data_IF_303372872374
#
_entry.id   IF_303372872374
#
_cell.length_a   1.000
_cell.length_b   1.000
_cell.length_c   1.000
_cell.angle_alpha   90.00
_cell.angle_beta   90.00
_cell.angle_gamma   90.00
#
_symmetry.space_group_name_H-M   'P 1'
#
loop_
_entity.id
_entity.type
_entity.pdbx_description
1 polymer ?
#
# COMPACT_ATOMS: atom_id res chain seq x y z
N UNK A 1 16.54 -15.62 -5.89
CA UNK A 1 15.79 -15.97 -6.57
C UNK A 1 14.94 -15.05 -7.29
N UNK A 2 15.66 -15.22 -9.19
CA UNK A 2 15.39 -14.41 -10.59
C UNK A 2 14.19 -15.12 -10.51
N UNK A 3 12.60 -14.33 -10.26
CA UNK A 3 11.18 -14.32 -11.18
C UNK A 3 11.58 -14.77 -12.73
N UNK A 4 11.31 -16.31 -13.28
CA UNK A 4 11.28 -16.40 -14.46
C UNK A 4 10.26 -15.28 -15.71
N UNK A 5 9.22 -15.31 -14.88
CA UNK A 5 7.70 -14.12 -15.51
C UNK A 5 7.79 -13.06 -14.45
N UNK A 6 7.83 -11.71 -14.82
CA UNK A 6 7.48 -10.67 -14.03
C UNK A 6 6.22 -10.77 -14.17
N UNK A 7 5.15 -11.02 -15.28
CA UNK A 7 3.94 -11.30 -15.29
C UNK A 7 3.09 -12.45 -14.93
N UNK A 8 3.57 -13.00 -14.27
CA UNK A 8 3.16 -14.03 -13.45
C UNK A 8 2.05 -13.68 -12.44
N UNK A 9 0.92 -13.90 -12.36
CA UNK A 9 -0.26 -13.42 -11.42
C UNK A 9 0.32 -14.07 -9.81
N UNK A 10 0.20 -13.20 -8.48
CA UNK A 10 0.37 -13.58 -7.73
C UNK A 10 -1.08 -14.36 -6.98
N UNK A 11 -1.24 -15.36 -6.90
CA UNK A 11 -2.26 -16.13 -6.76
C UNK A 11 -2.70 -16.38 -5.00
N UNK A 12 -3.82 -16.57 -4.59
CA UNK A 12 -4.76 -16.16 -3.69
C UNK A 12 -4.06 -16.81 -2.99
N UNK A 13 -3.60 -18.51 -2.96
CA UNK A 13 -2.97 -19.04 -1.99
C UNK A 13 -1.47 -18.92 -1.99
N UNK A 14 -1.20 -18.51 -2.40
CA UNK A 14 0.57 -17.60 -2.79
C UNK A 14 0.68 -16.90 -1.54
N UNK A 15 -0.21 -15.62 -1.83
CA UNK A 15 -0.60 -14.68 -1.06
C UNK A 15 -1.13 -15.22 0.54
N UNK A 16 -1.45 -16.03 1.10
CA UNK A 16 -2.21 -16.52 2.13
C UNK A 16 -0.88 -17.07 2.76
N UNK A 17 0.27 -18.25 2.00
CA UNK A 17 1.38 -18.71 2.43
C UNK A 17 2.34 -17.87 2.84
N UNK A 18 2.67 -16.76 1.63
CA UNK A 18 3.33 -15.55 1.92
C UNK A 18 2.90 -14.59 3.50
N UNK A 19 2.19 -14.33 3.48
CA UNK A 19 1.27 -13.39 4.97
C UNK A 19 1.87 -14.75 5.78
N UNK A 20 1.11 -15.73 5.81
CA UNK A 20 1.77 -16.33 7.23
C UNK A 20 3.28 -16.55 7.62
N UNK A 21 4.12 -16.76 6.50
CA UNK A 21 5.40 -16.57 6.49
C UNK A 21 6.25 -15.40 6.88
N UNK A 22 5.15 -14.37 7.13
CA UNK A 22 5.89 -13.32 7.27
C UNK A 22 5.16 -12.52 8.78
N UNK A 23 3.91 -13.72 9.22
CA UNK A 23 3.30 -13.06 10.46
C UNK A 23 3.81 -12.35 11.70
N UNK A 24 4.88 -12.49 11.97
CA UNK A 24 5.74 -12.11 13.00
C UNK A 24 6.70 -10.67 12.72
N UNK A 25 6.90 -10.74 11.32
CA UNK A 25 7.57 -9.57 11.04
C UNK A 25 6.74 -8.42 10.75
N UNK A 26 8.17 -7.00 11.64
CA UNK A 26 7.03 -5.96 11.54
C UNK A 26 6.36 -5.18 10.30
N UNK A 27 7.06 -5.85 9.20
CA UNK A 27 6.97 -5.29 7.44
C UNK A 27 5.07 -6.14 7.03
N UNK A 28 4.57 -6.83 8.60
CA UNK A 28 3.56 -7.55 7.69
C UNK A 28 1.69 -6.28 7.50
N UNK A 29 2.12 -5.11 8.27
CA UNK A 29 1.49 -3.95 8.11
C UNK A 29 1.68 -3.31 6.56
N UNK A 30 2.96 -3.59 6.19
CA UNK A 30 3.08 -2.41 4.81
C UNK A 30 2.52 -3.75 3.80
N UNK A 31 3.08 -4.56 4.20
CA UNK A 31 2.33 -5.52 2.80
C UNK A 31 0.59 -5.55 2.56
N UNK A 32 0.15 -5.92 3.89
CA UNK A 32 -1.69 -5.70 4.03
C UNK A 32 -1.88 -4.43 3.36
N UNK A 33 -0.89 -3.13 3.78
CA UNK A 33 -1.20 -1.80 3.13
C UNK A 33 -1.54 -1.72 1.27
N UNK A 34 -0.42 -2.07 0.98
CA UNK A 34 -0.19 -2.32 -0.24
C UNK A 34 -0.57 -3.31 -0.73
N UNK A 35 -1.55 -4.19 -0.22
CA UNK A 35 -2.52 -5.21 -1.10
C UNK A 35 -3.53 -4.33 -1.00
N UNK A 36 -4.59 -4.05 -0.22
CA UNK A 36 -5.73 -3.28 -0.13
C UNK A 36 -5.50 -1.87 -0.81
N UNK A 37 -4.61 -1.11 -0.97
CA UNK A 37 -4.67 0.03 -1.57
C UNK A 37 -3.77 -0.20 -2.87
N UNK A 38 -3.08 -1.04 -3.21
CA UNK A 38 -2.51 -0.50 -4.48
C UNK A 38 -1.45 0.32 -4.54
N UNK A 39 -1.17 0.70 -3.55
CA UNK A 39 -0.19 1.66 -2.98
C UNK A 39 1.23 0.88 -3.75
N UNK A 40 1.89 2.22 -4.27
CA UNK A 40 3.28 2.13 -4.17
C UNK A 40 4.29 1.77 -3.27
N UNK A 41 5.52 0.68 -3.58
CA UNK A 41 6.45 0.76 -2.30
C UNK A 41 7.09 1.75 -1.49
N UNK A 42 7.18 2.82 -2.29
CA UNK A 42 7.15 4.30 -1.61
C UNK A 42 6.43 5.10 -1.10
N UNK A 43 5.20 5.00 -1.86
CA UNK A 43 3.81 5.63 -1.16
C UNK A 43 3.29 5.34 0.11
N UNK A 44 3.65 3.86 -0.09
CA UNK A 44 3.32 3.03 1.32
C UNK A 44 4.43 3.37 2.72
N UNK A 45 5.51 3.28 2.34
CA UNK A 45 6.50 3.41 3.71
C UNK A 45 6.66 5.28 3.98
N UNK A 46 6.01 5.71 3.22
CA UNK A 46 5.80 6.88 3.39
C UNK A 46 4.36 7.27 4.47
N UNK A 47 3.17 6.88 3.92
CA UNK A 47 2.04 6.75 4.96
C UNK A 47 2.32 7.18 6.21
N UNK A 48 1.39 7.73 7.06
CA UNK A 48 1.70 8.30 8.26
C UNK A 48 -0.08 8.02 9.03
N UNK A 49 -0.23 7.77 10.30
CA UNK A 49 -1.57 7.43 10.47
C UNK A 49 -3.07 8.98 9.84
N UNK A 50 -1.94 10.19 10.40
CA UNK A 50 -2.65 11.39 9.71
C UNK A 50 -2.85 10.95 8.53
N UNK A 51 -2.15 10.43 7.36
CA UNK A 51 -3.54 10.03 5.97
C UNK A 51 -4.08 9.88 6.13
N UNK A 52 -4.48 8.93 6.85
CA UNK A 52 -5.95 8.05 7.25
C UNK A 52 -7.02 9.27 7.46
N UNK A 53 -8.21 9.60 6.86
CA UNK A 53 -9.57 9.69 7.21
C UNK A 53 -10.55 8.61 7.84
N UNK A 54 -10.47 8.00 8.81
CA UNK A 54 -11.07 6.94 9.25
C UNK A 54 -12.56 7.08 9.25
N UNK A 55 -13.21 8.51 9.35
CA UNK A 55 -14.15 8.96 8.77
C UNK A 55 -14.99 8.62 7.91
N UNK A 56 -14.47 8.77 6.43
CA UNK A 56 -14.70 8.73 5.16
C UNK A 56 -14.43 7.41 4.94
N UNK A 57 -13.52 6.81 5.43
CA UNK A 57 -12.76 5.41 5.33
C UNK A 57 -11.73 5.70 3.82
N UNK A 58 -10.62 6.74 4.17
CA UNK A 58 -10.05 7.04 2.65
C UNK A 58 -8.95 7.20 3.48
N UNK A 59 -7.62 6.61 2.05
CA UNK A 59 -6.18 7.13 2.74
C UNK A 59 -5.82 7.93 1.93
N UNK A 60 -4.92 8.96 1.82
CA UNK A 60 -4.18 9.86 1.24
C UNK A 60 -2.67 9.90 0.75
N UNK A 61 -2.64 9.37 -0.36
CA UNK A 61 -1.12 8.94 -1.33
C UNK A 61 -1.07 10.43 -1.14
N UNK A 62 0.33 10.81 -0.56
CA UNK A 62 0.72 12.02 -1.01
C UNK A 62 2.13 12.28 -2.03
N UNK A 63 2.72 11.35 -2.10
CA UNK A 63 4.41 11.18 -2.53
C UNK A 63 3.70 10.57 -4.00
N UNK A 64 3.83 11.15 -4.80
CA UNK A 64 3.94 10.25 -6.35
C UNK A 64 5.12 10.51 -7.06
N UNK A 65 5.91 9.46 -6.79
CA UNK A 65 7.31 9.25 -8.09
C UNK A 65 6.57 9.98 -9.60
N UNK A 66 7.26 11.13 -9.51
CA UNK A 66 7.37 11.88 -10.84
C UNK A 66 8.72 12.20 -11.23
N UNK A 67 9.16 11.64 -12.14
CA UNK A 67 10.98 11.90 -13.22
C UNK A 67 10.80 13.13 -13.40
N UNK A 68 11.37 13.82 -12.17
CA UNK A 68 11.79 15.74 -12.57
C UNK A 68 12.04 16.42 -14.04
N UNK A 69 11.26 16.32 -14.64
CA UNK A 69 11.63 16.59 -16.02
C UNK A 69 11.63 18.88 -16.23
N UNK A 70 12.60 18.96 -16.95
CA UNK A 70 12.06 20.48 -16.54
C UNK A 70 10.76 21.11 -17.33
N UNK A 71 9.81 21.68 -16.85
CA UNK A 71 8.46 22.10 -16.86
C UNK A 71 7.13 20.95 -16.55
N UNK A 72 7.57 19.83 -15.70
CA UNK A 72 6.94 18.82 -15.60
C UNK A 72 6.00 19.21 -13.99
N UNK A 73 4.86 19.20 -13.41
CA UNK A 73 3.94 19.52 -12.48
C UNK A 73 3.83 18.62 -11.72
N UNK A 74 4.30 18.80 -10.07
CA UNK A 74 4.29 18.21 -9.04
C UNK A 74 2.80 17.31 -9.12
N UNK A 75 2.97 15.69 -8.89
CA UNK A 75 2.34 14.89 -9.18
C UNK A 75 0.93 15.20 -7.93
N UNK A 76 -0.21 15.23 -8.35
CA UNK A 76 -1.62 15.45 -7.51
C UNK A 76 -1.44 14.47 -6.39
N UNK A 77 -1.90 14.54 -4.98
CA UNK A 77 -2.12 13.73 -4.05
C UNK A 77 -3.38 12.53 -4.69
N UNK A 78 -3.29 11.19 -4.21
CA UNK A 78 -4.42 10.46 -4.32
C UNK A 78 -5.13 9.82 -3.65
N UNK A 79 -6.58 9.53 -3.68
CA UNK A 79 -7.23 9.34 -2.55
C UNK A 79 -7.91 7.93 -3.02
N UNK A 80 -7.85 7.21 -1.96
CA UNK A 80 -8.13 5.63 -1.98
C UNK A 80 -9.36 5.69 -0.69
N UNK A 81 -10.26 4.74 -1.34
CA UNK A 81 -10.90 4.31 -0.12
C UNK A 81 -11.26 2.93 0.17
N UNK A 82 -11.13 2.76 1.23
CA UNK A 82 -10.84 1.38 2.28
C UNK A 82 -12.18 0.44 2.37
N UNK A 83 -11.94 -0.55 2.71
CA UNK A 83 -12.91 -1.25 3.12
C UNK A 83 -12.88 -0.90 4.81
N UNK A 84 -14.08 -0.75 5.28
CA UNK A 84 -14.68 -0.63 6.64
C UNK A 84 -13.62 -1.52 7.66
N UNK A 85 -13.51 -3.22 7.00
CA UNK A 85 -12.68 -3.57 7.85
C UNK A 85 -11.35 -4.16 7.94
N UNK A 86 -10.65 -2.89 6.44
CA UNK A 86 -9.19 -2.75 6.65
C UNK A 86 -8.80 -1.09 7.34
N UNK A 87 -9.87 -0.31 7.36
CA UNK A 87 -10.04 1.00 8.14
C UNK A 87 -10.27 0.49 9.72
N UNK A 88 -10.66 -0.15 9.83
CA UNK A 88 -11.05 -0.63 11.58
C UNK A 88 -9.80 -1.03 11.92
N UNK A 89 -8.75 -2.08 11.20
CA UNK A 89 -7.73 -2.47 11.20
C UNK A 89 -7.07 -1.46 11.12
N UNK A 90 -6.48 -0.63 10.91
CA UNK A 90 -5.23 0.08 10.36
C UNK A 90 -6.18 1.60 11.83
N UNK A 91 -7.26 1.49 12.48
CA UNK A 91 -7.35 2.26 13.83
C UNK A 91 -6.49 2.20 14.90
N UNK A 92 -6.39 0.76 14.78
CA UNK A 92 -5.50 -0.11 15.83
C UNK A 92 -4.28 -0.07 16.11
N UNK A 93 -3.16 0.54 14.85
CA UNK A 93 -1.80 0.56 14.71
C UNK A 93 -1.40 2.34 14.96
#
# INVERSE_FOLDING_TARGET
MITKDINRFFFPDEWKNFIKSIQKNKQLLLYELMFNTGARFDEALHTRSIDFDFERNNLRLWKTKTKARKGEKVGKPRTISLSTNFSNKMRRF
#
